data_IF_911517003483
#
_entry.id   IF_911517003483
#
_cell.length_a   1.000
_cell.length_b   1.000
_cell.length_c   1.000
_cell.angle_alpha   90.00
_cell.angle_beta   90.00
_cell.angle_gamma   90.00
#
_symmetry.space_group_name_H-M   'P 1'
#
loop_
_entity.id
_entity.type
_entity.pdbx_description
1 polymer ?
#
# COMPACT_ATOMS: atom_id res chain seq x y z
N UNK A 1 -26.04 28.30 -3.04
CA UNK A 1 -25.82 27.83 -1.75
C UNK A 1 -26.27 29.51 -1.12
N UNK A 2 -27.06 29.35 0.15
CA UNK A 2 -27.26 30.72 1.00
C UNK A 2 -28.64 30.99 0.50
N UNK A 3 -29.82 31.23 0.93
CA UNK A 3 -31.02 32.04 1.16
C UNK A 3 -31.87 31.66 2.24
N UNK A 4 -31.79 30.41 3.11
CA UNK A 4 -32.45 30.06 3.70
C UNK A 4 -32.68 30.44 5.48
N UNK A 5 -31.44 30.97 5.78
CA UNK A 5 -31.47 31.66 7.16
C UNK A 5 -32.35 33.03 7.95
N UNK A 6 -33.15 33.58 6.74
CA UNK A 6 -33.67 35.27 7.14
C UNK A 6 -34.88 34.48 7.88
N UNK A 7 -35.53 33.72 7.10
CA UNK A 7 -37.24 32.99 7.93
C UNK A 7 -37.25 32.05 9.09
N UNK A 8 -36.13 31.88 9.52
CA UNK A 8 -35.65 30.81 10.61
C UNK A 8 -35.47 31.92 11.94
N UNK A 9 -35.41 33.36 12.03
CA UNK A 9 -35.00 34.25 13.25
C UNK A 9 -36.61 34.94 13.72
N UNK A 10 -37.57 35.36 13.18
CA UNK A 10 -38.54 35.51 13.73
C UNK A 10 -39.88 34.79 14.66
N UNK A 11 -39.86 33.61 14.20
CA UNK A 11 -40.74 32.86 14.90
C UNK A 11 -40.55 32.36 16.46
N UNK A 12 -39.21 33.08 17.45
CA UNK A 12 -39.09 32.70 18.51
C UNK A 12 -38.66 33.61 19.57
N UNK A 13 -39.73 34.53 19.33
CA UNK A 13 -40.31 35.54 20.53
C UNK A 13 -41.51 35.65 20.64
N UNK A 14 -42.60 34.87 20.57
CA UNK A 14 -43.46 34.85 21.12
C UNK A 14 -44.82 33.51 21.71
N UNK A 15 -43.75 32.87 22.43
CA UNK A 15 -44.13 31.87 22.70
C UNK A 15 -43.29 31.45 24.90
N UNK A 16 -42.88 32.50 24.90
CA UNK A 16 -42.25 32.14 26.17
C UNK A 16 -43.14 33.02 27.53
N UNK A 17 -43.99 33.93 27.46
CA UNK A 17 -44.94 35.01 27.89
C UNK A 17 -45.62 34.61 28.87
N UNK A 18 -45.99 33.08 29.06
CA UNK A 18 -47.02 32.92 30.44
C UNK A 18 -46.50 32.26 31.37
N UNK A 19 -45.25 31.35 31.15
CA UNK A 19 -44.64 30.15 32.39
C UNK A 19 -43.94 31.15 33.62
N UNK A 20 -43.80 32.34 33.52
CA UNK A 20 -43.31 33.57 34.73
C UNK A 20 -44.20 34.78 35.52
N UNK A 21 -45.30 34.26 35.42
CA UNK A 21 -46.10 35.07 36.77
C UNK A 21 -45.78 34.56 38.12
N UNK A 22 -45.71 35.31 39.06
CA UNK A 22 -44.84 35.21 40.19
C UNK A 22 -46.14 35.06 40.82
N UNK A 23 -45.83 33.99 41.94
CA UNK A 23 -47.05 33.36 42.51
C UNK A 23 -48.16 33.69 43.46
N UNK A 24 -47.45 35.45 43.05
CA UNK A 24 -47.99 36.59 43.79
C UNK A 24 -49.67 37.02 42.98
N UNK A 25 -49.61 36.58 42.00
CA UNK A 25 -50.64 37.35 41.14
C UNK A 25 -51.96 36.78 40.86
N UNK A 26 -51.41 35.13 41.46
CA UNK A 26 -52.90 34.54 41.81
C UNK A 26 -53.67 34.42 42.65
N UNK A 27 -53.26 35.23 43.82
CA UNK A 27 -54.04 36.22 45.06
C UNK A 27 -54.62 37.47 44.97
N UNK A 28 -54.43 37.87 44.00
CA UNK A 28 -55.06 38.90 43.55
C UNK A 28 -56.43 38.50 42.39
N UNK A 29 -56.42 37.75 41.60
CA UNK A 29 -57.85 36.99 40.94
C UNK A 29 -58.52 36.10 41.24
N UNK A 30 -58.04 35.90 42.80
CA UNK A 30 -59.35 35.17 43.62
C UNK A 30 -59.44 35.92 44.49
N UNK A 31 -59.67 37.07 44.48
CA UNK A 31 -60.48 37.86 45.27
C UNK A 31 -61.65 38.89 44.44
N UNK A 32 -61.51 38.64 43.24
CA UNK A 32 -62.38 39.07 42.27
C UNK A 32 -63.81 38.38 41.88
N UNK A 33 -63.85 36.95 42.23
CA UNK A 33 -64.75 36.22 41.88
C UNK A 33 -65.27 35.29 42.82
N UNK A 34 -64.99 35.82 44.21
CA UNK A 34 -65.84 35.43 45.07
C UNK A 34 -67.22 35.91 45.50
N UNK A 35 -68.09 35.52 45.45
CA UNK A 35 -69.55 35.83 45.69
C UNK A 35 -69.51 36.46 47.33
N UNK A 36 -70.45 37.17 47.91
CA UNK A 36 -69.93 37.90 48.76
C UNK A 36 -70.42 36.83 49.98
N UNK A 37 -69.89 36.34 51.23
CA UNK A 37 -70.12 35.27 51.96
C UNK A 37 -71.38 35.87 52.40
N UNK A 38 -73.04 35.13 51.97
CA UNK A 38 -73.60 35.37 53.17
C UNK A 38 -74.32 35.31 54.06
N UNK A 39 -73.33 35.07 55.11
CA UNK A 39 -73.08 34.46 55.75
C UNK A 39 -72.53 35.67 57.11
N UNK A 40 -72.44 36.88 56.51
CA UNK A 40 -72.30 38.10 57.31
C UNK A 40 -73.65 39.29 57.06
N UNK A 41 -75.23 38.95 56.41
CA UNK A 41 -75.41 39.84 56.41
C UNK A 41 -77.06 39.04 57.62
N UNK A 42 -76.74 38.04 57.85
CA UNK A 42 -77.88 37.37 59.23
C UNK A 42 -77.40 37.93 60.75
N UNK A 43 -76.32 38.55 60.97
CA UNK A 43 -75.80 39.10 62.11
C UNK A 43 -76.16 40.60 62.30
N UNK A 44 -76.54 41.32 61.44
CA UNK A 44 -76.98 43.07 61.14
C UNK A 44 -78.45 42.69 61.42
N UNK A 45 -79.31 41.61 61.16
CA UNK A 45 -80.82 41.71 61.85
C UNK A 45 -80.97 41.89 62.85
N UNK A 46 -80.38 41.37 64.02
CA UNK A 46 -80.50 40.19 65.02
C UNK A 46 -80.39 42.32 66.45
N UNK A 47 -79.79 42.56 65.96
CA UNK A 47 -79.37 43.96 66.45
C UNK A 47 -80.10 45.06 66.28
N UNK A 48 -80.65 45.52 64.77
CA UNK A 48 -81.82 46.05 64.48
C UNK A 48 -83.23 45.43 65.66
N UNK A 49 -83.46 44.83 65.22
CA UNK A 49 -84.30 44.32 66.13
C UNK A 49 -84.56 44.87 67.28
N UNK A 50 -83.33 44.72 68.40
CA UNK A 50 -83.30 44.92 69.73
C UNK A 50 -83.52 46.76 70.10
N UNK A 51 -83.53 47.65 68.94
CA UNK A 51 -83.33 48.97 69.14
C UNK A 51 -85.02 49.41 69.30
N UNK A 52 -85.84 48.54 68.00
CA UNK A 52 -87.16 49.12 68.29
C UNK A 52 -87.95 48.80 69.49
N UNK A 53 -87.52 48.40 70.00
CA UNK A 53 -88.08 47.83 71.39
C UNK A 53 -88.86 48.94 72.52
N UNK A 54 -87.66 49.99 72.42
CA UNK A 54 -87.96 50.82 73.48
C UNK A 54 -88.91 52.34 72.85
N UNK A 55 -89.95 52.45 72.27
CA UNK A 55 -90.56 53.45 71.65
C UNK A 55 -92.56 52.75 71.77
N UNK A 56 -92.93 52.37 72.35
CA UNK A 56 -94.19 51.57 72.69
C UNK A 56 -94.66 52.08 74.01
N UNK A 57 -94.29 53.31 74.25
CA UNK A 57 -95.19 53.26 76.01
C UNK A 57 -96.09 54.65 75.66
N UNK A 58 -97.39 54.64 76.55
CA UNK A 58 -98.44 55.33 76.26
C UNK A 58 -98.76 55.50 75.27
N UNK A 59 -100.35 54.99 74.73
CA UNK A 59 -101.67 55.73 74.87
C UNK A 59 -102.66 54.38 74.81
N UNK A 60 -103.37 54.31 75.85
CA UNK A 60 -104.90 53.60 75.65
C UNK A 60 -105.72 54.75 76.74
N UNK A 61 -106.85 55.37 75.89
CA UNK A 61 -107.75 54.76 76.26
C UNK A 61 -109.00 55.41 74.84
N UNK A 62 -110.01 54.15 75.02
CA UNK A 62 -111.16 54.31 73.90
C UNK A 62 -112.16 53.01 73.99
N UNK A 63 -113.03 53.20 74.58
CA UNK A 63 -114.01 52.51 74.93
C UNK A 63 -114.57 51.70 73.60
N UNK A 64 -113.05 50.89 72.92
CA UNK A 64 -113.90 49.90 71.50
C UNK A 64 -114.70 48.71 71.92
N UNK A 65 -115.84 48.43 71.34
CA UNK A 65 -116.35 47.24 71.71
C UNK A 65 -115.65 46.02 71.47
N UNK A 66 -115.72 44.74 72.27
CA UNK A 66 -115.34 43.28 71.71
C UNK A 66 -115.15 42.70 70.50
N UNK A 67 -116.48 43.34 69.81
CA UNK A 67 -116.80 43.12 67.80
C UNK A 67 -115.58 44.28 67.73
N UNK A 68 -115.34 45.23 68.03
CA UNK A 68 -114.22 45.97 67.33
C UNK A 68 -113.06 45.39 67.18
N UNK A 69 -112.11 44.89 68.50
CA UNK A 69 -111.35 44.17 68.63
C UNK A 69 -111.49 42.15 67.80
N UNK A 70 -112.30 42.25 68.18
CA UNK A 70 -113.03 40.43 67.20
C UNK A 70 -112.57 40.50 65.95
N UNK A 71 -113.23 41.98 65.29
CA UNK A 71 -112.96 42.42 63.22
C UNK A 71 -112.03 42.60 63.15
N UNK A 72 -111.03 43.57 63.91
CA UNK A 72 -109.80 43.58 63.80
C UNK A 72 -108.64 42.22 64.01
N UNK A 73 -109.44 41.39 64.61
CA UNK A 73 -108.55 40.42 64.58
C UNK A 73 -108.63 39.16 63.53
N UNK A 74 -109.97 39.24 63.12
CA UNK A 74 -110.13 38.70 61.63
C UNK A 74 -109.47 39.02 60.77
N UNK A 75 -109.82 40.54 60.50
CA UNK A 75 -109.30 41.12 59.48
C UNK A 75 -107.66 40.88 59.40
N UNK A 76 -107.27 40.79 60.59
CA UNK A 76 -105.59 40.36 61.09
C UNK A 76 -105.05 38.56 60.54
N UNK A 77 -106.20 38.17 60.89
CA UNK A 77 -106.35 36.87 60.57
C UNK A 77 -106.05 36.34 58.97
N UNK A 78 -106.91 37.60 58.02
CA UNK A 78 -106.96 37.27 56.60
C UNK A 78 -106.49 37.60 56.20
N UNK A 79 -105.54 38.94 56.51
CA UNK A 79 -104.55 39.43 55.81
C UNK A 79 -102.94 38.74 56.24
N UNK A 80 -103.09 37.89 57.29
CA UNK A 80 -101.67 36.94 57.60
C UNK A 80 -102.19 35.62 56.46
N UNK A 81 -103.27 35.20 56.33
CA UNK A 81 -103.86 33.92 55.56
C UNK A 81 -103.48 34.51 53.98
N UNK A 82 -103.60 35.76 53.72
CA UNK A 82 -103.04 36.31 52.28
C UNK A 82 -101.71 36.18 52.03
N UNK A 83 -101.21 36.84 53.26
CA UNK A 83 -100.07 36.90 52.86
C UNK A 83 -98.93 35.52 53.24
N UNK A 84 -99.46 34.77 53.91
CA UNK A 84 -99.23 32.99 54.29
C UNK A 84 -99.05 32.30 52.47
N UNK A 85 -100.45 32.57 52.25
CA UNK A 85 -100.47 32.10 50.43
C UNK A 85 -99.50 32.74 49.33
N UNK A 86 -99.72 34.01 49.55
CA UNK A 86 -98.57 34.74 48.58
C UNK A 86 -97.11 34.32 48.93
N UNK A 87 -96.91 34.03 49.95
CA UNK A 87 -95.39 33.65 50.49
C UNK A 87 -95.34 31.85 50.39
N UNK A 88 -96.37 31.40 49.76
CA UNK A 88 -96.74 29.65 49.50
C UNK A 88 -96.13 29.94 47.74
N UNK A 89 -97.32 30.74 47.27
CA UNK A 89 -96.51 31.08 45.79
C UNK A 89 -95.65 31.16 45.20
N UNK A 90 -95.00 32.64 46.13
CA UNK A 90 -93.84 32.60 45.50
C UNK A 90 -92.80 31.76 45.99
N UNK A 91 -93.04 31.06 47.15
CA UNK A 91 -92.04 29.64 47.43
C UNK A 91 -91.98 28.61 46.34
N UNK A 92 -93.19 28.42 45.76
CA UNK A 92 -93.55 27.30 44.96
C UNK A 92 -93.03 28.01 43.20
N UNK A 93 -92.85 29.33 43.19
CA UNK A 93 -92.49 29.96 41.93
C UNK A 93 -90.93 29.71 41.83
N UNK A 94 -90.12 30.10 43.29
CA UNK A 94 -88.94 29.98 43.57
C UNK A 94 -88.75 28.48 43.24
N UNK A 95 -89.22 27.53 43.97
CA UNK A 95 -88.71 26.02 43.88
C UNK A 95 -88.82 25.87 42.14
N UNK A 96 -89.88 25.69 41.56
CA UNK A 96 -90.20 25.54 40.23
C UNK A 96 -88.83 25.95 39.11
N UNK A 97 -88.33 27.60 39.66
CA UNK A 97 -87.37 28.05 38.61
C UNK A 97 -86.07 27.35 39.31
N UNK A 98 -85.95 26.98 40.40
CA UNK A 98 -84.34 26.30 40.79
C UNK A 98 -84.38 24.67 40.36
N UNK A 99 -85.53 24.00 39.96
CA UNK A 99 -85.70 23.04 39.57
C UNK A 99 -85.68 23.19 37.90
N UNK A 100 -85.79 24.07 37.27
CA UNK A 100 -85.63 24.43 35.87
C UNK A 100 -83.88 24.69 35.52
N UNK A 101 -83.71 25.26 36.81
CA UNK A 101 -82.40 25.86 36.69
C UNK A 101 -81.24 24.55 36.83
N UNK A 102 -82.07 23.87 37.47
CA UNK A 102 -81.23 22.56 38.22
C UNK A 102 -81.26 21.67 36.82
N UNK A 103 -81.99 21.48 35.83
CA UNK A 103 -82.11 20.83 34.53
C UNK A 103 -81.24 21.52 33.66
N UNK A 104 -81.72 22.72 33.79
CA UNK A 104 -80.52 23.18 32.31
C UNK A 104 -78.81 22.97 32.36
N UNK A 105 -78.64 23.11 34.16
CA UNK A 105 -77.06 23.01 34.16
C UNK A 105 -76.92 21.50 33.98
N UNK A 106 -77.82 20.39 34.28
CA UNK A 106 -77.42 18.79 34.22
C UNK A 106 -77.39 18.69 32.25
N UNK A 107 -78.15 19.59 31.38
CA UNK A 107 -78.04 19.27 30.33
C UNK A 107 -77.08 19.87 29.94
N UNK A 108 -76.45 21.30 30.36
CA UNK A 108 -75.27 21.63 30.12
C UNK A 108 -73.59 21.41 30.25
N UNK A 109 -74.65 20.44 31.53
CA UNK A 109 -73.03 19.73 31.97
C UNK A 109 -72.73 18.19 30.70
N UNK A 110 -73.90 17.59 30.70
CA UNK A 110 -74.03 16.67 29.35
C UNK A 110 -73.97 17.21 28.09
N UNK A 111 -73.77 18.18 27.76
CA UNK A 111 -73.53 18.66 26.16
C UNK A 111 -72.05 19.09 26.42
N UNK A 112 -71.29 19.33 27.34
CA UNK A 112 -69.81 19.73 27.45
C UNK A 112 -69.66 18.62 27.62
N UNK A 113 -69.77 17.24 28.84
CA UNK A 113 -69.08 16.40 28.40
C UNK A 113 -69.53 15.62 27.31
N UNK A 114 -70.41 15.88 26.13
CA UNK A 114 -70.35 14.88 24.97
C UNK A 114 -69.20 15.59 24.22
N UNK A 115 -69.71 17.26 23.87
CA UNK A 115 -67.98 17.56 23.24
C UNK A 115 -66.56 17.22 23.71
N UNK A 116 -66.24 17.31 24.73
CA UNK A 116 -65.47 17.21 25.20
C UNK A 116 -64.77 15.48 24.91
N UNK A 117 -65.97 14.52 24.81
CA UNK A 117 -65.75 13.03 24.29
C UNK A 117 -65.36 13.38 22.93
N UNK A 118 -66.03 13.54 22.09
CA UNK A 118 -65.91 14.13 20.53
C UNK A 118 -64.78 14.39 20.36
N UNK A 119 -64.14 16.30 20.80
CA UNK A 119 -62.88 16.54 20.46
C UNK A 119 -62.16 15.21 21.23
N UNK A 120 -62.05 14.49 22.29
CA UNK A 120 -60.82 13.61 22.31
C UNK A 120 -60.75 12.87 21.21
N UNK A 121 -61.77 11.96 21.10
CA UNK A 121 -61.74 11.16 19.85
C UNK A 121 -60.92 11.82 18.12
N UNK A 122 -61.80 13.04 18.12
CA UNK A 122 -60.91 13.83 17.16
C UNK A 122 -59.74 13.76 17.17
N UNK A 123 -59.20 14.28 18.18
CA UNK A 123 -57.66 14.55 18.91
C UNK A 123 -56.97 13.08 19.02
N UNK A 124 -57.64 11.94 19.34
CA UNK A 124 -56.96 10.87 18.85
C UNK A 124 -56.94 10.34 17.25
N UNK A 125 -58.01 10.33 16.75
CA UNK A 125 -57.90 10.23 15.39
C UNK A 125 -57.07 11.18 14.50
N UNK A 126 -56.90 12.01 14.65
CA UNK A 126 -55.72 12.99 14.17
C UNK A 126 -54.45 12.15 14.11
N UNK A 127 -53.70 11.97 15.68
CA UNK A 127 -52.93 11.90 16.45
C UNK A 127 -52.50 9.95 15.58
N UNK A 128 -53.49 9.50 15.63
CA UNK A 128 -53.19 8.36 14.80
C UNK A 128 -53.10 8.38 13.48
N UNK A 129 -53.51 9.05 12.58
CA UNK A 129 -53.26 9.40 11.21
C UNK A 129 -51.81 9.92 10.95
N UNK A 130 -51.66 11.08 11.92
CA UNK A 130 -50.14 11.54 11.84
C UNK A 130 -48.83 10.88 12.15
N UNK A 131 -49.10 9.63 12.96
CA UNK A 131 -48.17 8.56 13.45
C UNK A 131 -48.28 7.96 12.27
N UNK A 132 -49.19 7.43 11.30
CA UNK A 132 -49.40 6.31 10.20
C UNK A 132 -48.53 6.75 9.09
N UNK A 133 -49.22 8.15 8.71
CA UNK A 133 -48.02 9.25 7.64
C UNK A 133 -46.45 8.96 8.12
N UNK A 134 -46.30 9.41 9.73
CA UNK A 134 -44.59 9.55 9.82
C UNK A 134 -43.77 8.32 9.76
N UNK A 135 -44.69 7.27 10.12
CA UNK A 135 -44.16 5.48 10.24
C UNK A 135 -44.09 5.12 8.73
N UNK A 136 -45.18 5.64 7.50
CA UNK A 136 -44.73 5.34 6.11
C UNK A 136 -43.61 5.96 5.62
N UNK A 137 -43.77 7.63 6.05
CA UNK A 137 -42.31 8.48 5.46
C UNK A 137 -40.79 7.30 6.25
N UNK A 138 -41.00 7.14 7.55
CA UNK A 138 -39.55 6.27 7.59
C UNK A 138 -39.51 5.15 6.85
N UNK A 139 -40.26 3.93 6.87
CA UNK A 139 -40.22 3.18 6.14
C UNK A 139 -39.22 3.35 4.60
N UNK A 140 -40.57 4.37 3.99
CA UNK A 140 -40.01 4.74 2.88
C UNK A 140 -38.66 4.90 2.48
N UNK A 141 -38.15 6.19 3.52
CA UNK A 141 -36.41 6.83 4.12
C UNK A 141 -36.25 5.62 3.89
N UNK A 142 -36.14 4.30 4.54
CA UNK A 142 -35.48 2.90 5.48
C UNK A 142 -35.12 2.73 3.85
N UNK A 143 -36.39 1.96 3.00
CA UNK A 143 -35.80 1.44 2.04
C UNK A 143 -35.17 2.41 0.84
N UNK A 144 -35.41 3.63 0.59
CA UNK A 144 -34.53 4.45 -0.30
C UNK A 144 -33.12 4.16 0.26
N UNK A 145 -32.70 4.19 1.58
CA UNK A 145 -31.66 4.03 2.07
C UNK A 145 -31.16 2.57 1.96
N UNK A 146 -31.47 1.78 2.27
CA UNK A 146 -31.30 0.17 2.19
C UNK A 146 -30.63 0.15 0.74
N UNK A 147 -31.71 0.63 -0.53
CA UNK A 147 -31.24 0.46 -2.01
C UNK A 147 -30.28 1.29 -2.34
N UNK A 148 -29.94 2.20 -1.83
CA UNK A 148 -28.48 3.07 -2.03
C UNK A 148 -27.69 2.42 -1.67
N UNK A 149 -27.67 1.88 -0.55
CA UNK A 149 -26.47 1.15 0.20
C UNK A 149 -26.01 0.03 -0.42
N UNK A 150 -27.52 -1.42 -1.15
CA UNK A 150 -27.36 -2.13 -1.34
C UNK A 150 -26.59 -1.47 -2.91
N UNK A 151 -26.82 -0.81 -3.63
CA UNK A 151 -26.40 -0.28 -4.97
C UNK A 151 -24.93 0.15 -4.74
N UNK A 152 -24.64 0.75 -4.10
CA UNK A 152 -23.10 0.90 -3.15
C UNK A 152 -22.37 -0.13 -3.31
N UNK A 153 -22.69 -1.39 -2.47
CA UNK A 153 -22.34 -2.18 -2.32
C UNK A 153 -21.88 -3.26 -3.64
N UNK A 154 -23.19 -3.11 -4.60
CA UNK A 154 -23.25 -3.91 -5.92
C UNK A 154 -21.95 -2.94 -6.83
N UNK A 155 -21.64 -1.99 -6.94
CA UNK A 155 -20.84 -1.11 -7.44
C UNK A 155 -19.58 -1.63 -6.77
N UNK A 156 -19.19 -1.83 -5.81
CA UNK A 156 -18.07 -1.84 -4.88
C UNK A 156 -17.37 -3.56 -5.44
N UNK A 157 -18.22 -3.87 -5.19
CA UNK A 157 -18.25 -5.67 -5.51
C UNK A 157 -17.87 -6.20 -6.61
N UNK A 158 -18.21 -5.28 -7.75
CA UNK A 158 -18.68 -5.24 -9.75
C UNK A 158 -17.03 -4.49 -9.78
N UNK A 159 -16.54 -3.67 -8.96
CA UNK A 159 -15.13 -3.34 -9.69
C UNK A 159 -13.88 -3.78 -8.86
N UNK A 160 -14.32 -4.57 -7.64
CA UNK A 160 -13.60 -5.62 -7.16
C UNK A 160 -13.55 -6.80 -8.14
N UNK A 161 -14.09 -7.29 -8.34
CA UNK A 161 -14.32 -8.63 -9.31
C UNK A 161 -13.51 -8.14 -10.79
N UNK A 162 -13.86 -7.28 -11.40
CA UNK A 162 -13.42 -6.72 -12.66
C UNK A 162 -11.91 -6.40 -12.40
N UNK A 163 -11.36 -6.11 -11.01
CA UNK A 163 -9.68 -5.44 -10.94
C UNK A 163 -9.45 -7.65 -10.36
N UNK A 164 -9.94 -8.06 -10.15
CA UNK A 164 -9.46 -9.71 -10.03
C UNK A 164 -9.27 -10.22 -11.24
N UNK A 165 -10.33 -10.20 -12.07
CA UNK A 165 -10.35 -10.69 -13.09
C UNK A 165 -9.45 -10.15 -14.08
N UNK A 166 -9.13 -8.87 -14.32
CA UNK A 166 -7.78 -8.12 -14.75
C UNK A 166 -6.43 -8.47 -14.58
N UNK A 167 -6.23 -8.35 -13.21
CA UNK A 167 -5.31 -9.00 -12.22
C UNK A 167 -4.82 -11.01 -12.85
N UNK A 168 -5.79 -11.46 -12.72
CA UNK A 168 -5.28 -12.98 -13.28
C UNK A 168 -5.26 -12.66 -14.90
N UNK A 169 -5.59 -12.33 -15.73
CA UNK A 169 -4.98 -11.90 -17.17
C UNK A 169 -4.01 -12.10 -17.10
N UNK A 170 -3.30 -11.23 -16.13
CA UNK A 170 -1.85 -10.42 -16.32
C UNK A 170 -1.08 -11.48 -15.73
N UNK A 171 -1.19 -11.68 -14.83
CA UNK A 171 -0.27 -13.33 -14.14
C UNK A 171 -0.52 -14.49 -15.36
N UNK A 172 -1.75 -15.07 -15.97
CA UNK A 172 -1.75 -16.10 -17.00
C UNK A 172 -0.99 -15.98 -18.36
N UNK A 173 -0.74 -14.39 -18.37
CA UNK A 173 -0.06 -13.76 -19.98
C UNK A 173 1.54 -13.86 -19.07
N UNK A 174 2.06 -13.34 -18.19
CA UNK A 174 3.44 -13.43 -17.46
C UNK A 174 3.83 -15.08 -17.48
N UNK A 175 2.82 -15.89 -16.73
CA UNK A 175 3.27 -17.35 -16.62
C UNK A 175 3.25 -17.58 -18.32
N UNK A 176 2.61 -17.85 -19.31
CA UNK A 176 2.70 -17.93 -20.43
C UNK A 176 4.17 -17.37 -20.72
N UNK A 177 4.22 -16.27 -21.13
CA UNK A 177 5.60 -15.70 -21.58
C UNK A 177 6.79 -15.57 -20.80
N UNK A 178 6.49 -16.23 -19.32
CA UNK A 178 7.79 -17.08 -18.74
C UNK A 178 8.01 -18.38 -19.29
N UNK A 179 6.74 -19.30 -19.42
CA UNK A 179 6.89 -20.66 -20.36
C UNK A 179 7.84 -20.50 -21.69
N UNK A 180 7.52 -19.52 -22.20
CA UNK A 180 7.63 -19.17 -23.20
C UNK A 180 9.66 -19.19 -23.41
N UNK A 181 9.70 -17.50 -22.59
CA UNK A 181 11.33 -17.76 -21.99
C UNK A 181 12.24 -19.46 -22.20
N UNK A 182 11.17 -19.69 -21.07
CA UNK A 182 12.03 -21.00 -20.89
C UNK A 182 12.19 -21.97 -21.76
N UNK A 183 11.02 -22.16 -22.88
CA UNK A 183 11.16 -22.75 -24.33
C UNK A 183 12.64 -22.45 -25.01
N UNK A 184 12.87 -21.29 -25.14
CA UNK A 184 13.27 -20.28 -26.05
C UNK A 184 14.88 -20.68 -25.56
N UNK A 185 15.19 -20.35 -24.17
CA UNK A 185 16.30 -20.63 -23.34
C UNK A 185 17.04 -22.23 -23.36
N UNK A 186 15.92 -22.98 -23.25
CA UNK A 186 15.86 -24.22 -23.09
C UNK A 186 16.58 -24.77 -25.23
N UNK A 187 15.70 -24.31 -25.84
CA UNK A 187 16.33 -24.73 -27.48
C UNK A 187 17.52 -23.76 -27.84
N UNK A 188 17.95 -22.85 -27.10
CA UNK A 188 19.39 -21.95 -27.42
C UNK A 188 20.36 -22.87 -26.70
N UNK A 189 20.46 -23.55 -25.45
CA UNK A 189 21.08 -24.16 -24.86
C UNK A 189 21.20 -25.44 -25.64
N UNK A 190 20.22 -25.94 -26.34
CA UNK A 190 20.40 -27.37 -27.02
C UNK A 190 21.13 -27.06 -28.04
N UNK A 191 21.36 -25.61 -28.61
CA UNK A 191 21.95 -25.47 -29.65
C UNK A 191 23.52 -24.86 -30.15
N UNK A 192 23.35 -24.12 -28.41
CA UNK A 192 25.00 -23.83 -28.15
C UNK A 192 25.84 -25.34 -27.87
N UNK A 193 25.37 -26.12 -26.96
CA UNK A 193 25.47 -27.54 -27.04
C UNK A 193 26.44 -27.91 -28.49
N UNK A 194 25.34 -27.72 -29.19
CA UNK A 194 25.59 -28.50 -30.50
C UNK A 194 26.63 -28.28 -31.57
N UNK A 195 26.52 -26.76 -31.72
CA UNK A 195 27.95 -26.07 -31.80
C UNK A 195 29.33 -26.65 -31.05
N UNK A 196 29.12 -26.50 -29.36
CA UNK A 196 29.81 -27.07 -28.81
C UNK A 196 30.62 -28.16 -29.48
N UNK A 197 30.19 -29.35 -29.46
CA UNK A 197 29.99 -30.72 -29.96
C UNK A 197 31.30 -30.41 -31.10
N UNK A 198 30.46 -29.62 -32.05
CA UNK A 198 30.91 -29.81 -33.20
C UNK A 198 32.12 -28.78 -33.51
N UNK A 199 32.69 -28.10 -33.02
CA UNK A 199 33.82 -27.31 -32.41
C UNK A 199 34.45 -28.05 -32.33
N UNK A 200 34.85 -28.86 -31.08
CA UNK A 200 35.20 -29.77 -30.56
C UNK A 200 35.68 -30.89 -31.16
N UNK A 201 34.72 -31.82 -32.22
CA UNK A 201 35.22 -32.26 -33.34
C UNK A 201 36.03 -32.09 -34.14
N UNK A 202 35.67 -30.61 -34.43
CA UNK A 202 36.81 -30.19 -35.60
C UNK A 202 38.24 -30.00 -35.07
N UNK A 203 38.20 -29.24 -33.72
CA UNK A 203 39.65 -29.03 -33.00
C UNK A 203 40.35 -30.32 -32.76
N UNK A 204 40.02 -31.52 -32.00
CA UNK A 204 40.24 -33.06 -32.20
C UNK A 204 40.81 -33.34 -33.84
N UNK A 205 40.38 -33.10 -34.55
CA UNK A 205 40.12 -33.58 -36.09
C UNK A 205 41.82 -32.94 -36.96
N UNK A 206 41.72 -31.74 -36.02
CA UNK A 206 42.92 -30.32 -36.46
C UNK A 206 43.68 -30.91 -35.81
N UNK A 207 43.96 -31.22 -34.30
CA UNK A 207 45.00 -32.31 -33.89
C UNK A 207 45.66 -33.37 -34.13
N UNK A 208 44.84 -34.12 -34.50
CA UNK A 208 45.04 -35.50 -35.16
C UNK A 208 45.89 -35.55 -36.54
N UNK A 209 45.58 -34.18 -37.62
CA UNK A 209 46.14 -34.06 -38.71
C UNK A 209 47.47 -33.43 -38.26
N UNK A 210 47.57 -32.75 -36.82
CA UNK A 210 48.95 -31.82 -36.81
C UNK A 210 49.52 -33.19 -36.13
N UNK A 211 49.38 -33.90 -36.04
CA UNK A 211 49.86 -34.95 -35.14
C UNK A 211 50.40 -36.09 -35.89
N UNK A 212 49.91 -36.19 -36.82
CA UNK A 212 50.08 -37.36 -38.32
C UNK A 212 51.30 -36.51 -38.97
N UNK A 213 51.28 -34.98 -39.40
CA UNK A 213 52.49 -34.35 -39.92
C UNK A 213 53.66 -34.47 -39.12
N UNK A 214 53.32 -34.03 -37.81
CA UNK A 214 54.64 -34.32 -37.25
C UNK A 214 55.28 -35.34 -37.27
N UNK A 215 54.68 -36.39 -36.95
CA UNK A 215 55.05 -37.83 -37.22
C UNK A 215 55.96 -38.26 -38.37
N UNK A 216 55.47 -37.60 -39.84
CA UNK A 216 55.51 -38.06 -40.64
C UNK A 216 56.88 -37.05 -40.93
N UNK A 217 57.10 -35.55 -40.41
CA UNK A 217 58.21 -34.98 -40.58
C UNK A 217 59.53 -35.86 -39.58
N UNK A 218 59.06 -35.80 -38.08
CA UNK A 218 59.95 -36.62 -37.55
C UNK A 218 60.43 -38.12 -38.25
N UNK A 219 59.54 -38.72 -38.82
CA UNK A 219 60.15 -40.46 -40.23
C UNK A 219 60.77 -39.75 -40.99
N UNK A 220 60.93 -38.49 -41.58
CA UNK A 220 61.18 -37.93 -42.20
C UNK A 220 62.99 -37.66 -41.63
N UNK A 221 62.86 -36.41 -41.24
CA UNK A 221 64.03 -36.28 -40.12
C UNK A 221 65.71 -37.18 -39.67
N UNK A 222 64.46 -38.63 -39.07
CA UNK A 222 65.10 -39.45 -38.66
C UNK A 222 65.55 -40.33 -39.96
N UNK A 223 64.56 -40.51 -41.10
CA UNK A 223 65.52 -41.34 -42.29
C UNK A 223 66.74 -39.89 -42.57
N UNK A 224 66.44 -39.06 -43.10
CA UNK A 224 67.65 -38.59 -43.27
C UNK A 224 68.58 -38.29 -42.24
N UNK A 225 68.83 -38.33 -40.89
CA UNK A 225 69.65 -38.51 -40.22
C UNK A 225 70.29 -39.65 -40.31
N UNK A 226 69.53 -40.67 -40.56
CA UNK A 226 70.52 -41.90 -40.72
C UNK A 226 71.01 -41.74 -42.09
N UNK A 227 70.35 -41.19 -43.09
CA UNK A 227 71.57 -41.25 -44.10
C UNK A 227 72.54 -41.01 -44.34
N UNK A 228 72.70 -39.61 -43.35
CA UNK A 228 73.61 -38.72 -42.65
C UNK A 228 74.85 -39.64 -41.98
N UNK A 229 74.09 -40.17 -41.12
CA UNK A 229 75.20 -41.51 -40.61
C UNK A 229 75.73 -42.30 -41.07
N UNK A 230 74.98 -42.86 -42.25
CA UNK A 230 75.32 -43.98 -43.36
C UNK A 230 76.76 -43.07 -44.09
N UNK A 231 76.20 -41.71 -44.79
CA UNK A 231 76.99 -41.00 -45.27
C UNK A 231 78.32 -41.02 -44.97
N UNK A 232 78.72 -41.12 -43.51
CA UNK A 232 79.32 -40.31 -42.27
C UNK A 232 80.41 -41.92 -42.49
N UNK A 233 79.59 -42.78 -41.70
CA UNK A 233 80.28 -44.04 -41.85
C UNK A 233 81.15 -44.18 -43.38
N UNK A 234 80.94 -44.62 -44.29
CA UNK A 234 81.18 -44.57 -45.51
C UNK A 234 82.42 -43.25 -46.05
N UNK A 235 81.87 -42.34 -45.58
CA UNK A 235 83.42 -41.26 -45.50
C UNK A 235 84.44 -41.33 -44.76
N UNK A 236 84.31 -42.08 -43.38
CA UNK A 236 85.27 -42.75 -42.83
C UNK A 236 85.73 -43.65 -42.81
N UNK A 237 85.22 -44.69 -43.42
CA UNK A 237 85.69 -45.98 -44.30
C UNK A 237 86.73 -45.68 -45.35
N UNK A 238 86.32 -44.77 -46.39
CA UNK A 238 87.04 -44.35 -47.53
C UNK A 238 88.43 -43.76 -46.77
N UNK A 239 88.02 -42.67 -45.64
CA UNK A 239 89.18 -42.36 -44.97
C UNK A 239 90.34 -43.18 -44.74
N UNK A 240 90.15 -44.62 -44.15
CA UNK A 240 90.46 -45.27 -43.28
C UNK A 240 91.44 -46.09 -44.17
N UNK A 241 90.62 -46.47 -45.65
CA UNK A 241 91.20 -46.66 -46.42
C UNK A 241 92.48 -46.22 -46.94
N UNK A 242 92.00 -44.80 -47.12
CA UNK A 242 93.03 -43.75 -48.11
C UNK A 242 94.26 -43.37 -46.87
N UNK A 243 93.70 -43.52 -45.40
CA UNK A 243 94.71 -43.29 -44.62
C UNK A 243 95.53 -45.04 -44.19
N UNK A 244 95.04 -45.69 -44.63
CA UNK A 244 95.85 -47.14 -44.73
C UNK A 244 96.77 -46.96 -46.15
N UNK A 245 96.29 -46.83 -47.17
CA UNK A 245 97.43 -46.62 -48.61
C UNK A 245 98.33 -45.44 -48.66
N UNK A 246 97.69 -44.33 -47.37
CA UNK A 246 98.57 -43.10 -47.31
C UNK A 246 99.86 -43.69 -46.60
N UNK A 247 99.72 -44.66 -45.59
CA UNK A 247 100.56 -45.28 -44.73
C UNK A 247 101.26 -46.40 -45.62
N UNK A 248 100.72 -46.99 -46.72
CA UNK A 248 101.62 -48.18 -47.18
C UNK A 248 102.40 -46.95 -48.38
N UNK A 249 102.36 -45.79 -48.77
CA UNK A 249 102.69 -45.05 -49.48
C UNK A 249 104.03 -44.60 -48.49
N UNK A 250 103.53 -43.77 -47.54
CA UNK A 250 104.77 -43.67 -46.99
C UNK A 250 105.42 -44.35 -46.12
N UNK A 251 105.65 -45.83 -45.89
CA UNK A 251 106.53 -46.98 -45.95
C UNK A 251 107.22 -47.68 -46.71
N UNK A 252 106.38 -46.93 -47.97
CA UNK A 252 107.03 -46.74 -49.30
C UNK A 252 108.16 -45.78 -49.34
N UNK A 253 107.74 -44.68 -49.17
CA UNK A 253 108.40 -43.53 -49.13
C UNK A 253 109.11 -43.54 -48.15
N UNK A 254 109.56 -43.74 -46.63
CA UNK A 254 110.27 -44.08 -45.57
C UNK A 254 111.02 -44.96 -46.00
N UNK A 255 111.17 -46.13 -47.06
CA UNK A 255 112.05 -46.88 -47.34
C UNK A 255 112.80 -46.01 -48.68
N UNK A 256 112.78 -44.91 -48.74
CA UNK A 256 113.51 -44.03 -49.61
C UNK A 256 113.96 -43.04 -49.23
N UNK A 257 114.12 -42.31 -48.13
CA UNK A 257 114.85 -40.90 -48.27
C UNK A 257 115.41 -40.76 -46.48
N UNK A 258 116.55 -41.28 -46.15
CA UNK A 258 117.43 -40.51 -45.60
C UNK A 258 118.98 -40.65 -45.80
N UNK A 259 119.41 -39.42 -45.67
CA UNK A 259 120.64 -38.41 -45.69
C UNK A 259 121.53 -38.80 -46.74
N UNK A 260 121.79 -37.10 -47.24
CA UNK A 260 123.13 -36.86 -48.06
C UNK A 260 122.34 -36.51 -49.68
N UNK A 261 122.19 -35.05 -49.85
CA UNK A 261 123.23 -34.26 -49.95
C UNK A 261 122.63 -32.64 -49.68
N UNK A 262 122.33 -32.32 -49.28
CA UNK A 262 122.23 -30.53 -48.78
C UNK A 262 123.38 -29.27 -50.00
N UNK A 263 124.73 -30.78 -50.16
CA UNK A 263 125.48 -29.71 -50.85
C UNK A 263 124.96 -29.86 -52.71
N UNK A 264 124.64 -31.21 -53.04
CA UNK A 264 124.26 -31.33 -54.35
C UNK A 264 123.68 -30.60 -54.96
N UNK A 265 122.61 -30.33 -54.32
CA UNK A 265 121.43 -29.60 -54.68
C UNK A 265 121.56 -28.28 -55.38
N UNK A 266 121.06 -28.21 -56.30
CA UNK A 266 121.52 -26.40 -57.25
C UNK A 266 120.57 -25.37 -56.53
N UNK A 267 121.13 -24.13 -56.99
CA UNK A 267 120.79 -22.98 -56.22
C UNK A 267 119.62 -22.70 -56.14
N UNK A 268 118.65 -23.41 -57.10
CA UNK A 268 117.07 -23.12 -57.66
C UNK A 268 116.45 -24.16 -56.68
N UNK A 269 116.91 -25.41 -56.44
CA UNK A 269 116.20 -26.36 -55.36
C UNK A 269 116.49 -25.96 -54.17
N UNK A 270 117.75 -25.17 -53.78
CA UNK A 270 117.81 -24.69 -52.27
C UNK A 270 116.90 -23.49 -52.08
N UNK A 271 116.65 -22.57 -53.02
CA UNK A 271 115.34 -21.53 -52.73
C UNK A 271 114.01 -22.16 -52.66
N UNK A 272 113.58 -22.94 -54.00
CA UNK A 272 112.45 -24.22 -53.64
C UNK A 272 112.24 -24.50 -51.76
N UNK A 273 113.24 -24.97 -51.69
CA UNK A 273 113.06 -25.24 -50.63
C UNK A 273 113.25 -24.24 -48.95
N UNK A 274 113.72 -23.06 -49.47
CA UNK A 274 113.80 -22.14 -48.69
C UNK A 274 112.59 -21.03 -48.82
N UNK A 275 111.87 -21.53 -49.79
CA UNK A 275 110.28 -21.40 -49.56
C UNK A 275 109.34 -21.99 -48.98
N UNK A 276 109.78 -23.03 -49.17
CA UNK A 276 108.71 -23.50 -47.99
C UNK A 276 108.96 -23.82 -46.61
N UNK A 277 110.50 -23.35 -46.11
CA UNK A 277 110.56 -23.17 -45.08
C UNK A 277 110.69 -21.51 -44.25
N UNK A 278 110.29 -20.58 -45.32
CA UNK A 278 110.00 -19.36 -45.14
C UNK A 278 111.33 -18.70 -44.57
N UNK A 279 112.29 -18.50 -45.56
CA UNK A 279 113.69 -18.37 -44.89
C UNK A 279 113.47 -16.79 -45.83
N UNK A 280 113.99 -15.66 -44.90
CA UNK A 280 113.67 -14.17 -45.03
C UNK A 280 114.70 -14.04 -46.05
N UNK A 281 114.76 -13.54 -47.16
CA UNK A 281 116.18 -12.63 -47.93
C UNK A 281 116.98 -13.48 -48.63
N UNK A 282 116.18 -14.75 -49.00
CA UNK A 282 116.72 -15.60 -49.82
C UNK A 282 117.30 -15.36 -51.19
N UNK A 283 116.52 -14.60 -52.14
CA UNK A 283 117.05 -13.90 -53.39
C UNK A 283 118.45 -13.73 -53.34
N UNK A 284 118.47 -12.71 -52.32
CA UNK A 284 120.45 -12.04 -52.38
C UNK A 284 121.37 -13.19 -51.96
N UNK A 285 120.83 -14.72 -51.30
CA UNK A 285 121.77 -15.43 -50.83
C UNK A 285 123.15 -16.10 -51.91
N UNK A 286 123.60 -16.36 -51.72
CA UNK A 286 124.93 -17.73 -52.13
C UNK A 286 124.20 -18.78 -51.60
N UNK A 287 124.64 -19.88 -52.66
CA UNK A 287 124.44 -21.17 -52.67
C UNK A 287 124.53 -21.85 -51.40
N UNK A 288 126.00 -21.24 -50.73
CA UNK A 288 126.44 -21.87 -49.28
C UNK A 288 125.25 -21.49 -48.29
N UNK A 289 124.94 -19.85 -48.42
CA UNK A 289 123.93 -19.28 -47.62
C UNK A 289 123.09 -19.40 -47.04
N UNK A 290 122.22 -20.14 -48.53
CA UNK A 290 121.06 -20.83 -48.65
C UNK A 290 121.07 -22.08 -47.53
N UNK A 291 121.96 -23.24 -47.79
CA UNK A 291 122.35 -24.21 -47.22
C UNK A 291 122.44 -24.36 -45.71
N UNK A 292 123.12 -23.03 -44.90
CA UNK A 292 123.78 -22.56 -43.72
C UNK A 292 122.20 -21.88 -43.01
N UNK A 293 121.44 -21.30 -44.07
CA UNK A 293 120.22 -20.68 -43.57
C UNK A 293 118.61 -21.58 -43.44
N UNK A 294 118.94 -22.90 -44.26
CA UNK A 294 117.88 -23.85 -44.72
C UNK A 294 118.59 -25.00 -43.01
N UNK A 295 119.50 -25.30 -42.99
CA UNK A 295 120.19 -25.92 -41.79
C UNK A 295 119.38 -25.25 -40.64
N UNK A 296 119.28 -24.08 -40.05
CA UNK A 296 119.11 -23.24 -38.71
C UNK A 296 117.90 -23.26 -38.94
N UNK A 297 116.99 -23.19 -40.23
CA UNK A 297 115.09 -22.93 -39.82
C UNK A 297 114.92 -24.16 -39.89
N UNK A 298 115.60 -25.33 -40.49
CA UNK A 298 115.51 -26.81 -39.72
C UNK A 298 115.54 -27.38 -38.71
N UNK A 299 116.42 -26.61 -38.35
CA UNK A 299 116.88 -27.12 -36.54
C UNK A 299 116.16 -25.81 -35.56
N UNK A 300 115.61 -24.80 -36.03
CA UNK A 300 114.62 -24.40 -35.27
C UNK A 300 113.25 -25.06 -35.05
N UNK A 301 113.03 -25.53 -36.17
CA UNK A 301 111.57 -26.09 -36.37
C UNK A 301 111.41 -27.68 -35.96
N UNK A 302 112.91 -28.17 -35.52
CA UNK A 302 113.07 -28.95 -34.31
C UNK A 302 112.90 -28.70 -33.20
N UNK A 303 111.60 -28.53 -32.49
CA UNK A 303 111.46 -28.39 -31.15
C UNK A 303 112.55 -29.70 -30.48
N UNK A 304 113.27 -29.44 -29.45
CA UNK A 304 113.90 -29.91 -28.63
C UNK A 304 112.69 -30.88 -28.14
N UNK A 305 112.35 -32.38 -28.36
CA UNK A 305 111.55 -32.70 -27.35
C UNK A 305 112.10 -33.20 -25.83
N UNK A 306 110.97 -32.52 -25.06
CA UNK A 306 111.14 -32.63 -23.29
C UNK A 306 110.55 -32.18 -22.51
N UNK A 307 109.27 -32.67 -21.80
CA UNK A 307 108.47 -32.40 -20.89
C UNK A 307 107.25 -31.94 -20.65
N UNK A 308 106.37 -33.33 -20.22
CA UNK A 308 105.36 -33.32 -19.56
C UNK A 308 104.47 -32.66 -18.80
N UNK A 309 103.07 -32.53 -19.34
CA UNK A 309 102.49 -32.69 -18.51
C UNK A 309 101.12 -33.81 -19.53
#
# INVERSE_FOLDING_TARGET
>A
MGNNSLLRRLSKTAASGVKDLPANAAWVFSKALAPPPVEKAAGSAKDTARRMSAAVQDTVPGSDSLDTRLKRAREATERAQTAENEALDQATEAKRLVDEHKAEVEDGRKRIRQVKSAAAEDVKRQVAEARRQADEMVEEQRTRAQTKADESVRKVTADVDGRVEKSRERADRAQEGAQQAVSDATEQMAEARRLADEAAKEAQAAAAQAQRRAEELAGEARRHAGATDDQLAEAQHVQQEAAGTAADVTTQLRASEVDGDLKSMNKDELMDLAVALDVDRRASMTKQQLVAAINRESKKARPSGGGHR
#
